data_IF_942184273617
#
_entry.id   IF_942184273617
#
_cell.length_a   1.000
_cell.length_b   1.000
_cell.length_c   1.000
_cell.angle_alpha   90.00
_cell.angle_beta   90.00
_cell.angle_gamma   90.00
#
_symmetry.space_group_name_H-M   'P 1'
#
loop_
_entity.id
_entity.type
_entity.pdbx_description
1 polymer ?
#
# COMPACT_ATOMS: atom_id res chain seq x y z
N UNK A 1 -14.99 -24.38 3.13
CA UNK A 1 -15.05 -23.74 1.44
C UNK A 1 -13.78 -22.59 0.88
N UNK A 2 -13.26 -23.52 -0.05
CA UNK A 2 -11.51 -22.67 -0.48
C UNK A 2 -11.62 -21.22 -0.83
N UNK A 3 -11.27 -20.30 0.05
CA UNK A 3 -10.97 -18.68 -0.30
C UNK A 3 -9.58 -18.86 -1.92
N UNK A 4 -10.17 -19.58 -2.81
CA UNK A 4 -9.41 -19.48 -4.01
C UNK A 4 -8.81 -18.30 -4.21
N UNK A 5 -7.32 -18.38 -3.87
CA UNK A 5 -6.21 -17.58 -4.53
C UNK A 5 -6.61 -16.69 -6.14
N UNK A 6 -7.72 -16.11 -6.10
CA UNK A 6 -7.85 -15.65 -7.09
C UNK A 6 -6.84 -14.53 -7.60
N UNK A 7 -5.76 -14.56 -8.45
CA UNK A 7 -4.80 -13.80 -8.67
C UNK A 7 -4.93 -12.42 -9.31
N UNK A 8 -6.06 -11.78 -8.52
CA UNK A 8 -6.69 -10.50 -8.31
C UNK A 8 -5.59 -9.58 -8.94
N UNK A 9 -4.99 -9.60 -10.00
CA UNK A 9 -3.98 -8.33 -10.61
C UNK A 9 -4.77 -7.07 -9.75
N UNK A 10 -3.52 -6.29 -9.18
CA UNK A 10 -4.71 -4.76 -8.91
C UNK A 10 -4.49 -4.18 -9.97
N UNK A 11 -5.53 -3.67 -10.39
CA UNK A 11 -5.81 -2.71 -11.65
C UNK A 11 -5.14 -1.17 -11.45
N UNK A 12 -5.05 -0.52 -12.75
CA UNK A 12 -4.31 0.84 -12.38
C UNK A 12 -5.14 1.63 -12.06
N UNK A 13 -6.19 1.72 -11.63
CA UNK A 13 -7.08 2.14 -10.78
C UNK A 13 -6.74 1.99 -9.34
N UNK A 14 -6.81 0.92 -9.17
CA UNK A 14 -6.18 0.70 -7.90
C UNK A 14 -4.82 1.00 -7.16
N UNK A 15 -3.78 0.68 -8.08
CA UNK A 15 -2.58 1.36 -7.93
C UNK A 15 -2.38 2.97 -7.57
N UNK A 16 -3.33 3.66 -8.67
CA UNK A 16 -3.42 4.95 -8.53
C UNK A 16 -3.94 5.42 -7.27
N UNK A 17 -5.04 5.32 -6.94
CA UNK A 17 -5.25 5.36 -5.19
C UNK A 17 -4.43 5.03 -4.26
N UNK A 18 -3.94 3.85 -4.50
CA UNK A 18 -2.98 3.14 -3.23
C UNK A 18 -1.66 4.58 -3.17
N UNK A 19 -1.26 4.56 -4.41
CA UNK A 19 0.20 5.93 -4.80
C UNK A 19 -0.66 7.15 -4.06
N UNK A 20 -1.74 7.35 -3.98
CA UNK A 20 -2.38 8.73 -4.10
C UNK A 20 -2.65 8.73 -2.23
N UNK A 21 -3.03 7.77 -1.88
CA UNK A 21 -3.43 7.72 -0.13
C UNK A 21 -1.72 7.55 0.35
N UNK A 22 -0.77 6.90 -0.08
CA UNK A 22 0.43 6.62 0.37
C UNK A 22 1.10 8.04 0.53
N UNK A 23 0.90 8.81 -0.91
CA UNK A 23 1.60 9.85 -0.63
C UNK A 23 0.99 11.28 -0.14
N UNK A 24 -0.36 11.17 0.01
CA UNK A 24 -1.06 11.84 1.34
C UNK A 24 -0.74 11.49 2.96
N UNK A 25 0.30 10.12 2.83
CA UNK A 25 0.47 9.74 4.30
C UNK A 25 2.28 10.05 4.35
N UNK A 26 2.03 11.24 4.84
CA UNK A 26 3.63 11.38 4.99
C UNK A 26 4.57 10.10 6.03
N UNK A 27 3.87 9.61 6.93
CA UNK A 27 4.52 8.67 8.20
C UNK A 27 5.17 7.91 7.17
N UNK A 28 4.61 7.29 5.88
CA UNK A 28 5.22 6.51 4.96
C UNK A 28 6.32 6.68 4.28
N UNK A 29 5.99 7.52 3.56
CA UNK A 29 7.20 8.35 2.75
C UNK A 29 9.19 8.70 3.82
N UNK A 30 8.40 8.83 5.14
CA UNK A 30 9.80 9.45 6.00
C UNK A 30 10.26 8.54 6.32
N UNK A 31 11.74 8.46 5.82
CA UNK A 31 12.58 7.34 5.68
C UNK A 31 13.36 6.99 7.17
N UNK A 32 12.92 7.76 8.25
CA UNK A 32 13.30 7.45 9.57
C UNK A 32 12.67 5.85 10.16
N UNK A 33 13.61 5.10 10.65
CA UNK A 33 13.61 4.23 10.99
C UNK A 33 13.83 4.12 12.47
N UNK A 34 12.82 4.66 12.90
CA UNK A 34 13.29 4.52 14.67
C UNK A 34 12.02 3.82 15.05
N UNK A 35 12.08 2.90 16.51
CA UNK A 35 11.40 2.19 16.74
C UNK A 35 9.75 2.66 16.89
N UNK A 36 9.75 4.07 17.38
CA UNK A 36 7.87 4.28 17.46
C UNK A 36 8.36 4.53 15.53
N UNK A 37 8.85 5.13 14.93
CA UNK A 37 8.14 5.22 13.48
C UNK A 37 7.81 4.26 12.83
N UNK A 38 8.20 2.67 13.48
CA UNK A 38 7.84 1.57 12.46
C UNK A 38 6.20 1.09 13.12
N UNK A 39 5.76 1.81 14.76
CA UNK A 39 4.41 1.55 14.88
C UNK A 39 3.48 2.63 14.15
N UNK A 40 4.19 3.78 14.02
CA UNK A 40 3.03 5.16 13.44
C UNK A 40 3.14 4.25 11.78
N UNK A 41 4.69 4.03 11.09
CA UNK A 41 3.95 3.63 9.52
C UNK A 41 3.05 1.94 10.13
N UNK A 42 2.76 1.32 10.86
CA UNK A 42 2.22 0.35 10.67
C UNK A 42 0.36 0.68 10.97
N UNK A 43 0.21 1.78 11.59
CA UNK A 43 -0.91 2.39 12.00
C UNK A 43 -1.15 3.19 10.52
N UNK A 44 -0.40 3.71 9.89
CA UNK A 44 -0.81 4.94 8.26
C UNK A 44 -1.03 3.83 7.63
N UNK A 45 -0.37 2.58 6.98
CA UNK A 45 -0.83 1.25 6.59
C UNK A 45 -2.21 0.84 6.97
N UNK A 46 -2.81 0.59 8.16
CA UNK A 46 -3.84 0.11 8.47
C UNK A 46 -5.15 1.39 8.15
N UNK A 47 -4.46 2.73 8.42
CA UNK A 47 -5.42 3.66 7.65
C UNK A 47 -5.79 3.94 6.31
N UNK A 48 -4.91 3.24 5.33
CA UNK A 48 -4.34 3.17 3.85
C UNK A 48 -5.51 2.17 3.78
N UNK A 49 -5.15 1.04 4.21
CA UNK A 49 -6.34 -0.06 4.09
C UNK A 49 -7.04 0.42 4.39
N UNK A 50 -7.90 0.59 5.21
CA UNK A 50 -9.39 1.09 5.59
C UNK A 50 -10.32 2.23 4.19
N UNK A 51 -9.43 3.31 4.10
CA UNK A 51 -9.65 3.98 2.91
C UNK A 51 -9.88 3.25 1.87
N UNK A 52 -9.11 2.83 1.27
CA UNK A 52 -9.02 1.35 0.04
C UNK A 52 -9.81 0.60 -0.48
N UNK A 53 -10.65 -0.21 1.41
CA UNK A 53 -11.69 -1.03 1.13
C UNK A 53 -12.82 0.30 1.20
N UNK A 54 -12.84 1.21 1.82
CA UNK A 54 -13.84 2.36 1.91
C UNK A 54 -14.13 2.70 0.51
N UNK A 55 -13.38 3.15 -0.26
CA UNK A 55 -13.72 3.30 -1.92
C UNK A 55 -13.79 2.30 -2.63
N UNK A 56 -14.46 1.29 -2.02
CA UNK A 56 -15.09 0.01 -2.66
C UNK A 56 -13.86 -0.91 -3.81
N UNK A 57 -12.72 -0.35 -3.66
CA UNK A 57 -11.90 -1.76 -3.86
C UNK A 57 -11.77 -3.26 -2.90
N UNK A 58 -10.92 -4.34 -3.53
CA UNK A 58 -10.73 -5.39 -2.82
C UNK A 58 -10.46 -5.50 -1.45
N UNK A 59 -11.31 -5.94 -0.64
CA UNK A 59 -10.48 -5.88 0.60
C UNK A 59 -8.92 -6.55 0.73
N UNK A 60 -7.96 -6.19 1.15
CA UNK A 60 -6.55 -6.38 1.32
C UNK A 60 -5.70 -5.76 3.06
N UNK A 61 -5.10 -6.95 2.78
CA UNK A 61 -4.49 -6.76 4.48
C UNK A 61 -2.77 -5.89 4.40
N UNK A 62 -2.66 -5.06 5.35
CA UNK A 62 -1.55 -3.90 5.58
C UNK A 62 -0.42 -4.26 4.68
N UNK A 63 0.36 -5.90 4.83
CA UNK A 63 0.96 -6.42 4.40
C UNK A 63 1.07 -6.42 2.83
N UNK A 64 -0.19 -6.74 1.96
CA UNK A 64 -0.38 -7.21 0.55
C UNK A 64 -0.05 -5.70 0.35
N UNK A 65 -0.88 -4.54 0.45
CA UNK A 65 -0.48 -3.08 -0.28
C UNK A 65 1.08 -2.73 0.06
N UNK A 66 1.44 -3.02 1.47
CA UNK A 66 2.77 -2.80 1.46
C UNK A 66 3.92 -3.25 0.51
N UNK A 67 3.31 -5.13 0.32
CA UNK A 67 4.01 -5.72 -1.11
C UNK A 67 3.87 -5.14 -2.62
N UNK A 68 2.72 -5.15 -2.61
CA UNK A 68 2.56 -4.12 -3.92
C UNK A 68 2.82 -2.90 -4.09
N UNK A 69 2.94 -1.92 -3.17
CA UNK A 69 3.76 -0.73 -3.43
C UNK A 69 5.18 -0.50 -3.48
N UNK A 70 6.35 -1.60 -2.71
CA UNK A 70 7.45 -1.95 -2.73
C UNK A 70 7.88 -2.32 -4.28
N UNK A 71 6.96 -3.36 -5.19
CA UNK A 71 6.79 -4.08 -5.97
C UNK A 71 6.69 -2.66 -7.47
N UNK A 72 5.24 -1.68 -6.70
CA UNK A 72 5.51 -0.51 -7.39
C UNK A 72 6.33 0.16 -7.94
N UNK A 73 7.18 0.73 -6.53
CA UNK A 73 8.44 1.89 -6.35
C UNK A 73 9.52 0.77 -6.57
N UNK A 74 9.67 -0.29 -7.61
CA UNK A 74 10.98 -1.05 -7.97
C UNK A 74 10.46 -0.84 -9.22
N UNK A 75 9.29 -0.80 -9.92
CA UNK A 75 8.94 -1.16 -11.39
C UNK A 75 9.12 0.70 -11.76
N UNK A 76 8.66 1.40 -10.86
CA UNK A 76 8.49 3.15 -11.34
C UNK A 76 10.05 3.49 -11.16
N UNK A 77 10.43 2.87 -9.98
CA UNK A 77 12.05 3.82 -9.62
C UNK A 77 13.23 3.59 -11.06
N UNK A 78 12.59 2.36 -11.88
CA UNK A 78 13.83 2.21 -12.86
C UNK A 78 13.44 3.09 -14.01
N UNK A 79 12.50 3.70 -13.67
CA UNK A 79 12.14 4.93 -14.91
C UNK A 79 12.75 6.44 -14.22
N UNK A 80 12.95 6.94 -13.30
CA UNK A 80 13.89 8.04 -12.39
C UNK A 80 14.94 7.52 -12.34
N UNK A 81 16.21 6.64 -12.85
CA UNK A 81 17.11 6.89 -13.14
C UNK A 81 17.90 7.99 -14.62
#
# INVERSE_FOLDING_TARGET
MDCKSKNIHYTETELMLLAQLISEEKDIENKRTGATDLKSKAEAWERIVKRYCSEGCTPRTSKQLKKCWDNMKQKYSIFYC
#
